data_IF_813278210145
#
_entry.id   IF_813278210145
#
_cell.length_a   1.000
_cell.length_b   1.000
_cell.length_c   1.000
_cell.angle_alpha   90.00
_cell.angle_beta   90.00
_cell.angle_gamma   90.00
#
_symmetry.space_group_name_H-M   'P 1'
#
loop_
_entity.id
_entity.type
_entity.pdbx_description
1 polymer ?
#
# COMPACT_ATOMS: atom_id res chain seq x y z
N UNK A 1 9.71 12.12 30.68
CA UNK A 1 9.46 11.04 29.61
C UNK A 1 10.44 10.81 28.56
N UNK A 2 10.52 9.86 28.08
CA UNK A 2 11.81 9.70 26.50
C UNK A 2 11.33 10.70 26.01
N UNK A 3 12.24 11.45 24.98
CA UNK A 3 12.20 12.52 24.33
C UNK A 3 12.58 11.71 22.72
N UNK A 4 11.01 11.05 22.71
CA UNK A 4 10.88 10.32 20.82
C UNK A 4 11.52 11.30 20.10
N UNK A 5 11.03 12.69 20.09
CA UNK A 5 11.56 13.45 18.44
C UNK A 5 13.16 13.92 18.85
N UNK A 6 13.40 13.90 19.74
CA UNK A 6 15.12 14.02 20.20
C UNK A 6 15.68 12.77 19.88
N UNK A 7 15.47 11.31 19.80
CA UNK A 7 16.27 10.42 19.21
C UNK A 7 15.86 10.29 18.11
N UNK A 8 14.63 10.79 17.36
CA UNK A 8 14.49 10.66 15.94
C UNK A 8 15.16 11.73 15.08
N UNK A 9 15.40 12.53 15.51
CA UNK A 9 16.68 14.04 15.08
C UNK A 9 17.97 13.22 15.29
N UNK A 10 18.62 12.79 16.21
CA UNK A 10 19.34 12.14 16.35
C UNK A 10 19.89 10.71 15.55
N UNK A 11 18.61 10.05 15.21
CA UNK A 11 18.94 9.50 14.02
C UNK A 11 19.10 9.93 12.45
N UNK A 12 18.32 10.78 12.59
CA UNK A 12 18.76 11.02 10.75
C UNK A 12 20.13 12.41 10.68
N UNK A 13 20.74 12.22 12.21
CA UNK A 13 21.83 13.42 11.68
C UNK A 13 22.68 11.72 12.24
N UNK A 14 22.91 10.86 12.53
CA UNK A 14 23.67 9.66 12.60
C UNK A 14 23.98 8.87 11.18
N UNK A 15 22.32 8.71 10.51
CA UNK A 15 22.31 8.21 9.24
C UNK A 15 23.24 9.11 8.72
N UNK A 16 22.83 10.34 8.13
CA UNK A 16 23.61 11.16 6.86
C UNK A 16 24.99 10.86 7.46
N UNK A 17 25.76 11.13 9.02
CA UNK A 17 27.19 11.13 9.17
C UNK A 17 28.19 9.88 8.85
N UNK A 18 26.79 8.66 8.98
CA UNK A 18 27.71 7.55 8.81
C UNK A 18 27.58 7.24 7.16
N UNK A 19 26.28 7.81 6.50
CA UNK A 19 26.55 7.54 4.93
C UNK A 19 28.07 8.48 4.62
N UNK A 20 28.02 9.49 4.84
CA UNK A 20 29.21 10.07 4.75
C UNK A 20 31.05 9.93 4.89
N UNK A 21 30.75 9.09 6.30
CA UNK A 21 32.22 8.76 6.94
C UNK A 21 32.29 6.97 6.04
N UNK A 22 31.33 6.49 5.40
CA UNK A 22 31.81 5.55 4.87
C UNK A 22 32.27 5.64 3.49
N UNK A 23 31.42 6.24 3.20
CA UNK A 23 31.69 7.15 1.60
C UNK A 23 33.43 7.54 1.36
N UNK A 24 33.77 8.72 2.97
CA UNK A 24 35.20 9.31 2.99
C UNK A 24 36.38 8.13 3.13
N UNK A 25 35.83 7.60 4.90
CA UNK A 25 36.80 7.11 5.32
C UNK A 25 36.91 5.19 5.55
N UNK A 26 36.46 4.90 5.39
CA UNK A 26 36.00 3.52 5.33
C UNK A 26 36.54 3.03 3.27
N UNK A 27 37.81 2.98 3.16
CA UNK A 27 38.14 2.21 1.97
C UNK A 27 38.82 0.72 2.32
N UNK A 28 37.69 0.13 2.70
CA UNK A 28 38.32 -1.86 2.35
C UNK A 28 38.03 -2.45 1.40
N UNK A 29 38.78 -3.23 1.03
CA UNK A 29 38.53 -3.68 -0.72
C UNK A 29 37.39 -4.75 -0.47
N UNK A 30 36.75 -5.16 0.88
CA UNK A 30 35.62 -6.50 1.86
C UNK A 30 34.14 -5.46 1.32
N UNK A 31 34.83 -3.80 1.55
CA UNK A 31 33.10 -3.24 1.34
C UNK A 31 33.14 -2.99 -0.36
N UNK A 32 31.49 -3.62 -0.29
CA UNK A 32 30.95 -3.81 -1.51
C UNK A 32 29.74 -1.99 -1.71
N UNK A 33 29.23 -2.16 -2.84
CA UNK A 33 28.80 -1.13 -2.69
C UNK A 33 27.19 -0.70 -1.33
N UNK A 34 27.85 -0.15 -0.84
CA UNK A 34 27.07 -0.05 0.86
C UNK A 34 26.07 0.75 0.78
N UNK A 35 24.55 0.81 0.76
CA UNK A 35 23.54 2.24 0.83
C UNK A 35 23.63 1.84 2.59
N UNK A 36 23.25 3.08 3.13
CA UNK A 36 22.51 3.22 4.42
C UNK A 36 21.15 3.58 4.23
N UNK A 37 20.20 3.19 4.78
CA UNK A 37 18.81 3.04 4.36
C UNK A 37 17.85 3.46 5.51
N UNK A 38 18.56 3.33 6.71
CA UNK A 38 17.84 4.34 7.88
C UNK A 38 18.69 3.91 9.13
N UNK A 39 18.19 4.76 9.93
CA UNK A 39 18.91 4.44 11.51
C UNK A 39 17.91 4.69 12.19
N UNK A 40 17.99 3.95 13.56
CA UNK A 40 17.17 4.25 15.05
C UNK A 40 17.84 4.52 15.83
N UNK A 41 17.47 4.86 16.99
CA UNK A 41 18.01 5.54 18.36
C UNK A 41 17.63 5.18 19.53
N UNK A 42 17.82 4.60 20.54
CA UNK A 42 16.73 4.01 21.54
C UNK A 42 16.48 5.44 22.26
N UNK A 43 15.60 5.39 23.14
CA UNK A 43 15.06 6.05 23.86
C UNK A 43 15.77 6.70 24.74
N UNK A 44 16.78 6.31 25.24
CA UNK A 44 17.69 6.87 26.37
C UNK A 44 19.18 7.27 25.84
N UNK A 45 18.99 7.67 23.95
CA UNK A 45 20.02 7.89 23.57
C UNK A 45 21.42 6.72 23.45
N UNK A 46 21.21 5.69 23.82
CA UNK A 46 22.98 5.25 24.52
C UNK A 46 23.39 4.03 23.01
N UNK A 47 21.85 3.74 22.40
CA UNK A 47 22.02 2.73 21.40
C UNK A 47 21.71 3.53 20.07
N UNK A 48 22.59 3.11 18.77
CA UNK A 48 21.74 3.37 17.73
C UNK A 48 22.14 2.46 16.54
N UNK A 49 20.91 1.66 16.09
CA UNK A 49 20.93 0.70 14.83
C UNK A 49 20.89 1.40 13.46
N UNK A 50 22.06 1.25 12.73
CA UNK A 50 21.98 1.26 11.61
C UNK A 50 21.83 0.54 10.39
N UNK A 51 20.34 0.63 9.60
CA UNK A 51 20.35 -0.06 8.56
C UNK A 51 20.44 0.26 7.11
N UNK A 52 21.71 -0.98 7.07
CA UNK A 52 22.45 -0.66 5.42
C UNK A 52 21.37 -1.88 4.42
N UNK A 53 21.67 -1.30 3.18
CA UNK A 53 21.74 -2.99 2.16
C UNK A 53 23.20 -2.85 1.31
N UNK A 54 23.45 -3.77 0.94
CA UNK A 54 24.44 -4.24 0.41
C UNK A 54 24.19 -4.54 -1.25
N UNK A 55 24.25 -3.77 -2.33
CA UNK A 55 24.30 -4.51 -3.89
C UNK A 55 25.39 -5.45 -3.96
N UNK A 56 25.28 -6.73 -4.36
CA UNK A 56 26.38 -7.70 -4.62
C UNK A 56 25.66 -9.29 -3.93
N UNK A 57 26.58 -9.97 -4.29
CA UNK A 57 26.55 -11.75 -3.83
C UNK A 57 26.72 -11.01 -2.18
N UNK A 58 26.02 -12.85 -1.76
CA UNK A 58 26.08 -13.28 -0.39
C UNK A 58 27.23 -13.06 0.49
N UNK A 59 28.22 -13.67 -0.13
CA UNK A 59 29.44 -13.41 -0.27
C UNK A 59 30.23 -12.02 -0.08
N UNK A 60 29.58 -11.15 -0.75
CA UNK A 60 30.32 -9.66 -0.67
C UNK A 60 29.46 -8.90 0.66
N UNK A 61 28.31 -9.81 0.86
CA UNK A 61 27.38 -9.16 1.89
C UNK A 61 27.89 -9.77 3.54
N UNK A 62 28.62 -11.29 3.30
CA UNK A 62 29.17 -11.32 4.58
C UNK A 62 30.52 -10.83 4.58
N UNK A 63 31.18 -10.62 3.45
CA UNK A 63 32.51 -9.20 4.20
C UNK A 63 32.21 -8.48 4.23
N UNK A 64 31.17 -7.39 4.00
CA UNK A 64 30.61 -6.11 4.10
C UNK A 64 30.28 -5.90 5.74
N UNK A 65 29.67 -6.98 6.21
CA UNK A 65 29.47 -7.25 7.53
C UNK A 65 30.63 -7.51 8.45
N UNK A 66 31.58 -7.84 8.07
CA UNK A 66 33.28 -7.99 8.46
C UNK A 66 33.68 -6.74 8.85
N UNK A 67 33.60 -6.32 7.75
CA UNK A 67 34.16 -4.60 7.30
C UNK A 67 34.03 -3.85 8.32
N UNK A 68 32.27 -3.61 8.02
CA UNK A 68 31.77 -2.52 9.34
C UNK A 68 31.55 -3.23 10.43
N UNK A 69 31.82 -4.02 10.82
CA UNK A 69 32.30 -4.30 12.45
C UNK A 69 33.35 -3.87 12.87
N UNK A 70 34.33 -4.06 11.78
CA UNK A 70 35.59 -3.24 12.03
C UNK A 70 35.57 -2.07 11.69
N UNK A 71 35.04 -0.97 11.11
CA UNK A 71 35.18 0.04 11.06
C UNK A 71 34.44 0.72 12.08
N UNK A 72 33.49 0.15 12.67
CA UNK A 72 32.69 0.58 13.98
C UNK A 72 33.25 1.41 14.89
N UNK A 73 34.79 0.94 15.33
CA UNK A 73 35.22 2.05 16.30
C UNK A 73 35.61 3.78 15.35
N UNK A 74 36.02 3.77 14.13
CA UNK A 74 36.03 4.63 13.25
C UNK A 74 34.85 5.60 13.08
N UNK A 75 33.43 4.98 12.84
CA UNK A 75 32.14 5.75 12.55
C UNK A 75 31.65 5.81 13.59
N UNK A 76 31.72 5.61 15.21
CA UNK A 76 31.28 6.24 15.95
C UNK A 76 32.09 7.22 16.83
N UNK A 77 33.40 7.13 16.38
CA UNK A 77 34.36 8.32 15.94
C UNK A 77 33.77 9.59 15.53
N UNK A 78 33.65 9.30 14.25
CA UNK A 78 32.99 10.18 13.37
C UNK A 78 31.70 11.27 14.16
N UNK A 79 31.21 9.86 14.06
CA UNK A 79 29.44 10.23 15.00
C UNK A 79 30.05 11.06 15.87
N UNK A 80 31.08 11.11 17.05
CA UNK A 80 30.56 11.85 18.16
C UNK A 80 31.53 12.97 17.71
N UNK A 81 32.38 13.36 16.72
CA UNK A 81 32.75 14.53 16.30
C UNK A 81 31.34 15.41 15.73
N UNK A 82 30.61 14.77 15.55
CA UNK A 82 29.92 16.01 14.93
C UNK A 82 28.14 15.78 15.52
N UNK A 83 27.87 15.26 16.24
CA UNK A 83 26.95 15.43 17.49
C UNK A 83 27.08 16.29 18.58
N UNK A 84 26.62 16.75 18.65
CA UNK A 84 26.02 17.62 20.15
C UNK A 84 25.81 16.51 21.56
N UNK A 85 26.18 15.60 21.47
CA UNK A 85 26.24 14.51 22.87
C UNK A 85 27.35 14.58 24.03
N UNK A 86 26.35 14.34 25.12
CA UNK A 86 27.27 13.93 26.19
C UNK A 86 28.39 12.50 25.77
N UNK A 87 26.83 11.87 25.36
CA UNK A 87 27.54 10.35 25.08
C UNK A 87 27.10 10.19 23.56
N UNK A 88 28.39 9.68 22.83
CA UNK A 88 28.05 8.89 21.76
C UNK A 88 27.80 7.39 21.93
N UNK A 89 26.42 7.26 20.98
CA UNK A 89 25.69 5.95 20.86
C UNK A 89 26.66 4.91 20.48
N UNK A 90 26.42 3.69 20.99
CA UNK A 90 26.59 2.42 20.72
C UNK A 90 26.08 2.43 19.05
N UNK A 91 26.59 2.02 17.70
CA UNK A 91 26.54 1.90 16.74
C UNK A 91 26.22 -0.06 16.73
N UNK A 92 25.41 -0.24 16.03
CA UNK A 92 25.03 -1.72 15.64
C UNK A 92 24.49 -1.81 14.03
N UNK A 93 25.02 -2.06 13.79
CA UNK A 93 24.53 -2.56 11.81
C UNK A 93 24.04 -3.95 11.51
N UNK A 94 22.79 -3.44 10.94
CA UNK A 94 21.46 -4.68 10.48
C UNK A 94 21.35 -4.49 8.92
N UNK A 95 21.70 -5.63 8.37
CA UNK A 95 20.96 -5.56 6.85
C UNK A 95 19.33 -5.33 6.79
N UNK A 96 19.10 -4.32 5.80
CA UNK A 96 17.84 -4.72 5.48
C UNK A 96 17.28 -5.29 4.34
N UNK A 97 16.49 -5.85 4.57
CA UNK A 97 15.43 -6.95 3.70
C UNK A 97 14.80 -6.08 2.91
N UNK A 98 14.68 -5.32 2.90
CA UNK A 98 13.44 -4.34 2.38
C UNK A 98 13.41 -3.87 0.84
N UNK A 99 14.71 -3.63 -0.02
CA UNK A 99 14.86 -3.67 -1.09
C UNK A 99 14.44 -4.90 -2.04
N UNK A 100 15.19 -5.91 -1.52
CA UNK A 100 14.84 -7.52 -2.00
C UNK A 100 13.36 -7.51 -2.07
N UNK A 101 12.63 -7.11 -1.05
CA UNK A 101 11.06 -7.35 -1.45
C UNK A 101 10.73 -6.67 -2.62
N UNK A 102 10.98 -5.32 -2.65
CA UNK A 102 10.38 -4.45 -3.61
C UNK A 102 10.33 -5.04 -5.40
N UNK A 103 11.62 -5.43 -5.56
CA UNK A 103 11.82 -6.22 -7.04
C UNK A 103 11.06 -7.47 -7.32
N UNK A 104 10.81 -8.21 -6.03
CA UNK A 104 9.44 -9.49 -6.16
C UNK A 104 8.86 -8.77 -6.19
N UNK A 105 7.99 -7.57 -5.60
CA UNK A 105 6.83 -7.40 -5.81
C UNK A 105 6.65 -6.39 -7.27
N UNK A 106 7.68 -6.09 -7.42
CA UNK A 106 7.58 -5.60 -8.94
C UNK A 106 7.62 -6.15 -9.96
N UNK A 107 7.87 -7.63 -9.92
CA UNK A 107 7.88 -9.38 -10.64
C UNK A 107 6.38 -9.41 -11.02
N UNK A 108 5.86 -9.80 -9.54
CA UNK A 108 4.26 -9.98 -9.27
C UNK A 108 3.99 -9.15 -9.89
N UNK A 109 3.32 -7.95 -10.22
CA UNK A 109 2.41 -6.90 -10.35
C UNK A 109 2.76 -6.68 -11.77
N UNK A 110 4.13 -7.08 -12.35
CA UNK A 110 4.37 -7.39 -13.98
C UNK A 110 3.82 -8.89 -14.81
N UNK A 111 3.49 -9.80 -14.23
CA UNK A 111 2.75 -10.82 -14.31
C UNK A 111 1.47 -11.36 -14.35
N UNK A 112 1.20 -10.09 -13.09
CA UNK A 112 -0.43 -10.06 -12.84
C UNK A 112 -1.10 -9.34 -14.20
N UNK A 113 0.02 -8.01 -15.10
CA UNK A 113 -0.89 -7.41 -15.28
C UNK A 113 -0.68 -8.40 -16.99
N UNK A 114 0.29 -8.73 -17.13
CA UNK A 114 0.29 -9.87 -18.54
C UNK A 114 -0.71 -10.63 -18.37
N UNK A 115 -1.21 -11.18 -17.53
CA UNK A 115 -2.67 -11.93 -17.31
C UNK A 115 -3.56 -11.00 -17.76
N UNK A 116 -3.92 -10.27 -17.40
CA UNK A 116 -4.96 -9.46 -17.08
C UNK A 116 -5.00 -8.78 -18.80
N UNK A 117 -4.06 -8.43 -19.41
CA UNK A 117 -3.69 -8.00 -20.74
C UNK A 117 -4.35 -8.97 -21.33
N UNK A 118 -3.93 -10.55 -21.46
CA UNK A 118 -4.64 -11.90 -21.75
C UNK A 118 -5.89 -11.95 -21.98
N UNK A 119 -6.12 -11.78 -21.11
CA UNK A 119 -7.93 -11.83 -20.80
C UNK A 119 -8.70 -10.98 -21.76
N UNK A 120 -8.18 -9.56 -21.21
CA UNK A 120 -8.71 -8.79 -22.12
C UNK A 120 -8.70 -8.63 -23.39
N UNK A 121 -7.48 -8.87 -23.92
CA UNK A 121 -7.47 -9.84 -25.37
C UNK A 121 -8.51 -10.54 -26.25
N UNK A 122 -8.40 -11.85 -24.86
CA UNK A 122 -9.17 -12.84 -25.41
C UNK A 122 -10.46 -12.84 -25.33
N UNK A 123 -11.21 -11.47 -24.32
CA UNK A 123 -12.45 -10.60 -24.25
C UNK A 123 -13.01 -10.10 -25.89
N UNK A 124 -11.78 -9.43 -26.27
CA UNK A 124 -12.02 -8.60 -27.79
C UNK A 124 -12.81 -9.67 -28.69
N UNK A 125 -13.98 -9.70 -28.79
CA UNK A 125 -14.53 -10.66 -29.79
C UNK A 125 -15.43 -12.12 -29.24
N UNK A 126 -14.99 -12.38 -28.24
CA UNK A 126 -16.14 -13.11 -27.34
C UNK A 126 -17.25 -12.76 -27.64
N UNK A 127 -18.11 -13.92 -28.34
CA UNK A 127 -19.61 -13.85 -27.90
C UNK A 127 -19.88 -14.47 -26.22
N UNK A 128 -20.92 -13.98 -25.53
CA UNK A 128 -21.57 -14.35 -24.36
C UNK A 128 -22.04 -15.53 -24.73
N UNK A 129 -21.71 -16.26 -23.50
CA UNK A 129 -22.21 -18.18 -23.94
C UNK A 129 -23.66 -18.21 -23.78
N UNK A 130 -24.39 -17.69 -23.14
CA UNK A 130 -25.81 -17.30 -23.34
C UNK A 130 -26.72 -16.45 -24.72
N UNK A 131 -27.95 -16.91 -24.32
CA UNK A 131 -28.82 -16.09 -25.33
C UNK A 131 -28.94 -14.93 -24.61
N UNK A 132 -29.65 -13.91 -25.21
CA UNK A 132 -30.08 -12.86 -24.95
C UNK A 132 -31.14 -12.24 -24.23
N UNK A 133 -31.76 -13.58 -23.79
CA UNK A 133 -33.16 -13.37 -22.87
C UNK A 133 -32.89 -14.83 -22.29
N UNK A 134 -32.15 -14.53 -20.78
CA UNK A 134 -31.93 -16.04 -20.39
C UNK A 134 -33.39 -16.56 -19.33
N UNK A 135 -34.83 -15.94 -19.62
CA UNK A 135 -35.98 -16.30 -18.88
C UNK A 135 -36.71 -17.37 -19.84
N UNK A 136 -37.11 -18.29 -19.29
CA UNK A 136 -37.83 -19.29 -20.09
C UNK A 136 -39.53 -18.41 -20.59
N UNK A 137 -39.66 -18.31 -21.78
CA UNK A 137 -40.94 -18.02 -22.33
C UNK A 137 -41.88 -19.30 -21.89
N UNK A 138 -43.10 -18.74 -21.06
CA UNK A 138 -44.13 -20.30 -20.77
C UNK A 138 -44.73 -20.14 -22.35
N UNK A 139 -45.02 -21.35 -22.52
CA UNK A 139 -45.73 -21.37 -24.08
C UNK A 139 -46.92 -20.39 -23.95
N UNK A 140 -47.24 -19.67 -24.67
CA UNK A 140 -48.88 -19.34 -24.61
C UNK A 140 -49.84 -20.63 -24.97
N UNK A 141 -49.88 -21.54 -24.19
CA UNK A 141 -51.25 -22.45 -24.54
C UNK A 141 -52.48 -21.80 -24.32
N UNK A 142 -52.95 -21.64 -25.42
CA UNK A 142 -54.50 -21.31 -25.67
C UNK A 142 -55.46 -21.27 -24.74
N UNK A 143 -56.41 -20.15 -25.70
CA UNK A 143 -57.50 -19.50 -25.18
C UNK A 143 -58.26 -20.83 -23.65
N UNK A 144 -58.62 -19.85 -22.60
CA UNK A 144 -59.56 -20.91 -21.79
C UNK A 144 -60.85 -19.49 -21.08
N UNK A 145 -61.92 -19.65 -22.07
CA UNK A 145 -62.65 -19.22 -21.97
C UNK A 145 -63.45 -19.65 -20.87
N UNK A 146 -63.70 -19.57 -19.54
CA UNK A 146 -64.20 -20.07 -18.11
C UNK A 146 -64.38 -18.79 -17.31
N UNK A 147 -65.50 -18.14 -17.31
CA UNK A 147 -66.60 -17.01 -17.06
C UNK A 147 -66.51 -17.85 -15.57
N UNK A 148 -66.07 -17.36 -14.19
CA UNK A 148 -66.33 -17.59 -12.68
C UNK A 148 -66.67 -16.29 -12.02
N UNK A 149 -67.30 -16.16 -11.96
CA UNK A 149 -68.98 -15.86 -10.86
C UNK A 149 -68.29 -15.02 -9.07
N UNK A 150 -67.38 -14.28 -9.29
CA UNK A 150 -67.27 -13.46 -7.99
C UNK A 150 -68.14 -12.91 -6.80
N UNK A 151 -68.31 -13.82 -6.12
CA UNK A 151 -69.91 -13.41 -4.98
C UNK A 151 -69.41 -12.57 -3.82
N UNK A 152 -70.67 -11.72 -3.91
CA UNK A 152 -70.61 -10.22 -3.47
C UNK A 152 -70.29 -10.75 -1.69
N UNK A 153 -69.59 -9.66 -1.37
CA UNK A 153 -68.84 -9.36 -0.13
C UNK A 153 -67.70 -8.51 0.08
N UNK A 154 -68.30 -7.24 -0.40
CA UNK A 154 -67.35 -5.89 0.14
C UNK A 154 -68.33 -4.67 0.03
N UNK A 155 -68.85 -4.39 1.63
CA UNK A 155 -69.54 -2.70 1.60
C UNK A 155 -68.43 -2.04 1.83
N UNK A 156 -68.67 -0.99 1.02
CA UNK A 156 -67.74 0.23 0.46
C UNK A 156 -68.40 1.13 1.77
N UNK A 157 -67.39 1.40 3.05
CA UNK A 157 -67.37 2.52 3.79
C UNK A 157 -67.61 3.74 2.83
N UNK A 158 -68.25 4.97 2.49
CA UNK A 158 -68.20 6.35 2.42
C UNK A 158 -66.92 6.89 3.15
N UNK A 159 -66.07 7.01 3.20
CA UNK A 159 -65.01 8.00 3.69
C UNK A 159 -64.72 9.28 3.28
N UNK A 160 -65.23 10.41 2.91
CA UNK A 160 -65.71 11.97 2.54
C UNK A 160 -64.10 11.99 2.66
N UNK A 161 -63.25 12.22 1.70
CA UNK A 161 -61.73 12.48 1.59
C UNK A 161 -61.51 13.88 0.55
N UNK A 162 -62.08 14.69 1.26
CA UNK A 162 -61.76 16.41 0.68
C UNK A 162 -60.36 16.45 -0.09
N UNK A 163 -60.22 16.76 -1.26
CA UNK A 163 -59.36 17.32 -2.74
C UNK A 163 -58.48 18.20 -1.62
N UNK A 164 -56.62 18.14 -1.60
CA UNK A 164 -56.07 19.22 -1.79
C UNK A 164 -54.61 18.40 -1.78
N UNK A 165 -54.07 18.80 -2.54
CA UNK A 165 -52.78 19.29 -2.66
C UNK A 165 -51.34 17.96 -3.36
N UNK A 166 -51.06 18.08 -4.75
CA UNK A 166 -50.20 17.99 -5.18
C UNK A 166 -48.88 18.17 -4.66
N UNK A 167 -48.07 17.05 -4.56
CA UNK A 167 -46.51 16.98 -4.80
C UNK A 167 -45.56 15.90 -5.52
N UNK A 168 -44.54 16.37 -6.40
CA UNK A 168 -44.28 15.58 -7.33
C UNK A 168 -42.87 13.99 -7.31
N UNK A 169 -43.00 13.30 -7.93
CA UNK A 169 -41.79 11.77 -7.60
C UNK A 169 -40.60 12.11 -7.60
N UNK A 170 -39.79 12.16 -6.57
CA UNK A 170 -38.54 12.21 -6.07
C UNK A 170 -37.87 10.69 -6.88
N UNK A 171 -37.37 10.94 -7.82
CA UNK A 171 -36.42 10.06 -8.65
C UNK A 171 -35.07 10.21 -8.14
N UNK A 172 -34.64 9.13 -7.06
CA UNK A 172 -33.44 8.45 -6.11
C UNK A 172 -32.51 7.80 -6.95
N UNK A 173 -31.33 8.14 -8.06
CA UNK A 173 -30.73 7.63 -8.89
C UNK A 173 -29.58 7.12 -7.22
N UNK A 174 -28.86 6.10 -7.65
CA UNK A 174 -27.88 5.28 -7.01
C UNK A 174 -26.38 6.21 -7.44
N UNK A 175 -26.21 6.88 -6.26
CA UNK A 175 -24.39 7.28 -6.24
C UNK A 175 -23.55 6.43 -6.53
N UNK A 176 -22.83 6.71 -7.65
CA UNK A 176 -21.43 5.94 -7.66
C UNK A 176 -20.58 6.59 -7.17
N UNK A 177 -19.82 6.50 -6.06
CA UNK A 177 -18.87 7.03 -5.40
C UNK A 177 -17.71 7.07 -6.03
N UNK A 178 -17.04 8.35 -7.22
CA UNK A 178 -15.55 8.46 -6.99
C UNK A 178 -14.72 8.70 -6.03
N UNK A 179 -13.87 7.62 -6.41
CA UNK A 179 -12.43 8.23 -5.40
C UNK A 179 -11.53 9.08 -6.08
N UNK A 180 -11.86 10.71 -5.48
CA UNK A 180 -10.82 11.25 -5.94
C UNK A 180 -9.44 11.29 -5.07
N UNK A 181 -8.47 11.03 -6.41
CA UNK A 181 -6.79 11.05 -6.21
C UNK A 181 -6.49 12.14 -6.99
N UNK A 182 -6.01 13.54 -6.10
CA UNK A 182 -5.73 14.36 -6.48
C UNK A 182 -4.58 14.31 -5.50
N UNK A 183 -3.54 14.40 -7.20
CA UNK A 183 -2.14 14.73 -6.88
C UNK A 183 -1.99 16.45 -6.18
N UNK A 184 -1.01 16.52 -5.68
CA UNK A 184 -0.39 18.33 -5.46
C UNK A 184 0.94 18.57 -6.01
N UNK A 185 0.94 19.35 -7.28
CA UNK A 185 1.57 19.20 -7.92
C UNK A 185 2.13 20.86 -8.28
N UNK A 186 2.68 22.00 -7.76
CA UNK A 186 2.69 23.53 -8.23
C UNK A 186 3.50 23.57 -6.97
N UNK A 187 4.60 25.01 -7.39
CA UNK A 187 5.11 24.99 -7.55
C UNK A 187 6.92 25.85 -7.50
#
# INVERSE_FOLDING_TARGET
MADAARAARLADRIKVIVARALERRVKDPRLGFVTVTDARVTNDLQHATVYYTVYGTDEEKVGTRAALESAKGILRSEVGKNITARLTPTLTFVPDEVPENASHLEQILRTARERDAEVAASSIGAQYAGEADPYKKDREDEEHDETEQIRDGYDPVEEDFDDEAAAEPDSGTPQVRRDEDSAEDAD
#
